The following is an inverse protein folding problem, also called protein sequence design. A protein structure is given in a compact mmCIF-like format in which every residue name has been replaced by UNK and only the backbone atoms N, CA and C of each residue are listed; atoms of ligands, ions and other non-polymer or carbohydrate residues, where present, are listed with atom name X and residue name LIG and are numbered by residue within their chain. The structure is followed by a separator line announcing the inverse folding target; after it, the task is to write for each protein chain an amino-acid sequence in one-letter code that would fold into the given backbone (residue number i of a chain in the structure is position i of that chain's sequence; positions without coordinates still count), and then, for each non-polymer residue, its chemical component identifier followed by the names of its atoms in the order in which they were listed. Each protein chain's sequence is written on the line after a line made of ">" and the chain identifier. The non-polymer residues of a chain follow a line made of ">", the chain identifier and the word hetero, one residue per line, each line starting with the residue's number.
data_IF_582356461431
#
_entry.id   IF_582356461431
#
_cell.length_a   1.000
_cell.length_b   1.000
_cell.length_c   1.000
_cell.angle_alpha   90.00
_cell.angle_beta   90.00
_cell.angle_gamma   90.00
#
_symmetry.space_group_name_H-M   'P 1'
#
loop_
_entity.id
_entity.type
_entity.pdbx_description
1 polymer ?
#
# COMPACT_ATOMS: atom_id res chain seq x y z
N UNK A 1 23.35 1.97 -20.69
CA UNK A 1 22.46 1.41 -19.44
C UNK A 1 21.02 1.94 -19.35
N UNK A 2 20.17 0.78 -19.39
CA UNK A 2 18.87 0.60 -19.46
C UNK A 2 18.17 1.55 -18.20
N UNK A 3 17.93 2.44 -18.40
CA UNK A 3 17.37 3.23 -16.93
C UNK A 3 16.14 2.29 -16.50
N UNK A 4 16.36 1.21 -15.83
CA UNK A 4 14.76 0.31 -15.44
C UNK A 4 13.81 1.48 -15.13
N UNK A 5 12.68 2.14 -16.04
CA UNK A 5 11.34 2.85 -15.23
C UNK A 5 10.98 1.50 -14.74
N UNK A 6 10.85 2.22 -13.11
CA UNK A 6 10.56 0.88 -12.05
C UNK A 6 9.09 1.35 -12.59
N UNK A 7 8.49 0.43 -13.20
CA UNK A 7 7.25 0.26 -13.93
C UNK A 7 5.81 0.13 -12.46
N UNK A 8 5.66 1.58 -11.81
CA UNK A 8 5.05 1.79 -10.96
C UNK A 8 3.77 1.24 -10.56
N UNK A 9 3.11 0.45 -11.74
CA UNK A 9 2.63 -0.99 -11.63
C UNK A 9 2.36 -1.58 -11.85
N UNK A 10 3.52 -2.40 -11.66
CA UNK A 10 4.00 -3.64 -11.39
C UNK A 10 4.56 -3.83 -10.01
N UNK A 11 3.91 -3.33 -9.12
CA UNK A 11 4.14 -3.56 -7.68
C UNK A 11 3.12 -4.67 -7.36
N UNK A 12 4.73 -5.93 -7.16
CA UNK A 12 3.75 -7.08 -6.34
C UNK A 12 2.90 -7.21 -5.29
N UNK A 13 1.48 -7.29 -5.54
CA UNK A 13 0.32 -7.36 -4.58
C UNK A 13 1.37 -8.23 -3.17
N UNK A 14 0.98 -8.10 -2.24
CA UNK A 14 1.24 -9.15 -1.18
C UNK A 14 0.05 -9.64 -0.27
N UNK A 15 -0.25 -8.94 0.71
CA UNK A 15 -1.64 -9.09 0.64
C UNK A 15 -2.48 -7.96 1.00
N UNK A 16 -3.58 -8.43 1.82
CA UNK A 16 -4.79 -7.50 1.88
C UNK A 16 -4.66 -6.96 3.39
N UNK A 17 -5.26 -5.63 3.59
CA UNK A 17 -6.00 -5.67 5.53
C UNK A 17 -7.28 -6.64 5.75
N UNK A 18 -7.72 -6.36 6.73
CA UNK A 18 -8.94 -7.22 7.28
C UNK A 18 -10.16 -7.15 6.99
N UNK A 19 -10.54 -6.38 5.80
CA UNK A 19 -12.01 -6.09 5.33
C UNK A 19 -11.00 -5.57 3.67
N UNK A 20 -10.22 -5.40 3.59
CA UNK A 20 -9.70 -5.50 2.39
C UNK A 20 -9.04 -3.40 1.91
N UNK A 21 -9.70 -2.92 2.72
CA UNK A 21 -9.73 -1.92 2.53
C UNK A 21 -7.66 -0.73 2.08
N UNK A 22 -6.88 -2.15 2.72
CA UNK A 22 -5.71 -1.46 2.52
C UNK A 22 -5.01 -2.95 1.62
N UNK A 23 -4.28 -2.40 0.82
CA UNK A 23 -3.22 -3.93 0.06
C UNK A 23 -1.79 -3.05 0.54
N UNK A 24 -1.26 -3.90 0.78
CA UNK A 24 0.54 -3.71 1.06
C UNK A 24 0.82 -4.71 -0.54
N UNK A 25 1.82 -3.96 -0.49
CA UNK A 25 2.48 -4.08 -1.90
C UNK A 25 4.04 -4.40 -2.00
N UNK A 26 4.85 -4.98 -2.56
CA UNK A 26 6.07 -4.62 -2.77
C UNK A 26 6.52 -3.49 -3.09
N UNK A 27 8.01 -2.69 -2.39
CA UNK A 27 8.33 -1.57 -3.25
C UNK A 27 9.87 -1.75 -3.47
N UNK A 28 10.25 -3.24 -3.50
CA UNK A 28 12.06 -3.26 -3.56
C UNK A 28 11.68 -4.59 -3.29
N UNK A 29 12.89 -5.21 -3.27
CA UNK A 29 13.51 -6.49 -2.65
C UNK A 29 12.97 -6.87 -1.38
N UNK A 30 13.12 -6.23 -0.40
CA UNK A 30 12.64 -6.28 0.83
C UNK A 30 11.85 -5.70 1.66
N UNK A 31 11.63 -4.42 0.78
CA UNK A 31 10.62 -3.90 1.31
C UNK A 31 9.15 -3.72 0.55
N UNK A 32 8.48 -3.42 1.59
CA UNK A 32 6.77 -3.22 0.92
C UNK A 32 6.06 -2.05 1.58
N UNK A 33 5.28 -1.92 1.53
CA UNK A 33 4.06 -0.41 1.95
C UNK A 33 2.66 -1.00 1.51
N UNK A 34 1.63 -0.65 2.59
CA UNK A 34 0.34 -0.50 2.42
C UNK A 34 -0.21 0.70 1.95
N UNK A 35 -0.63 0.40 0.91
CA UNK A 35 -1.59 1.46 0.27
C UNK A 35 -2.75 1.56 0.12
N UNK A 36 -3.87 2.16 0.23
CA UNK A 36 -5.30 2.92 0.71
C UNK A 36 -5.75 2.19 -0.27
N UNK A 37 -6.90 1.62 -0.96
CA UNK A 37 -7.32 0.99 -1.99
C UNK A 37 -8.74 1.93 -2.04
N UNK A 38 -9.05 2.72 -1.60
CA UNK A 38 -10.34 4.01 -1.65
C UNK A 38 -9.31 5.14 -2.66
N UNK A 39 -8.29 5.31 -2.52
CA UNK A 39 -7.52 6.84 -2.88
C UNK A 39 -6.69 6.58 -3.86
N UNK A 40 -5.79 5.51 -3.26
CA UNK A 40 -4.28 4.85 -3.75
C UNK A 40 -3.00 6.00 -3.43
N UNK A 41 -3.23 6.29 -1.98
CA UNK A 41 -2.08 6.65 -1.28
C UNK A 41 -1.14 5.51 -0.71
N UNK A 42 0.09 5.96 -0.59
CA UNK A 42 0.93 4.87 -0.03
C UNK A 42 1.36 5.11 1.26
N UNK A 43 1.99 4.48 1.51
CA UNK A 43 2.41 4.51 3.48
C UNK A 43 1.01 4.58 4.04
N UNK A 44 0.06 4.51 4.13
CA UNK A 44 -1.11 4.12 4.70
C UNK A 44 -1.23 3.02 5.96
N UNK A 45 -1.57 3.32 6.86
CA UNK A 45 -1.18 2.44 7.85
C UNK A 45 -2.29 1.92 9.00
N UNK A 46 -2.96 0.59 8.41
CA UNK A 46 -3.67 -0.62 8.77
C UNK A 46 -4.51 -0.35 9.79
N UNK A 47 -3.63 -0.46 10.61
CA UNK A 47 -3.29 -0.70 12.15
C UNK A 47 -3.49 0.20 13.18
N UNK A 48 -3.34 1.57 12.92
CA UNK A 48 -3.50 2.86 13.76
C UNK A 48 -3.58 3.91 13.34
N UNK A 49 -3.78 4.54 12.06
CA UNK A 49 -3.85 5.57 11.64
C UNK A 49 -4.77 5.71 10.24
N UNK A 50 -5.18 4.51 9.20
CA UNK A 50 -5.59 4.60 8.09
C UNK A 50 -4.79 5.29 7.18
N UNK A 51 -5.97 5.49 6.22
CA UNK A 51 -5.43 6.38 5.75
C UNK A 51 -5.25 8.15 5.85
N UNK A 52 -4.36 8.33 6.08
CA UNK A 52 -4.16 9.70 6.30
C UNK A 52 -4.23 11.05 5.17
N UNK A 53 -4.04 10.64 4.03
CA UNK A 53 -4.59 11.00 2.93
C UNK A 53 -5.94 11.72 2.92
N UNK A 54 -6.85 10.43 2.94
CA UNK A 54 -8.40 10.28 2.06
C UNK A 54 -9.02 10.47 3.68
N UNK A 55 -8.30 10.01 4.63
CA UNK A 55 -9.40 9.94 5.99
C UNK A 55 -9.96 8.52 6.23
N UNK A 56 -9.65 7.53 5.02
CA UNK A 56 -10.00 6.02 5.82
C UNK A 56 -9.27 5.12 7.03
N UNK A 57 -10.53 4.96 7.58
CA UNK A 57 -10.16 4.52 9.21
C UNK A 57 -8.90 3.06 8.91
N UNK A 58 -8.27 3.24 10.10
CA UNK A 58 -7.52 2.07 10.74
C UNK A 58 -8.69 1.02 10.87
N UNK A 59 -7.82 -0.30 9.42
CA UNK A 59 -8.28 -1.60 9.76
C UNK A 59 -8.22 -2.68 10.94
N UNK A 60 -7.60 -2.04 12.05
CA UNK A 60 -7.25 -3.36 12.95
C UNK A 60 -7.97 -3.82 13.77
N UNK A 61 -8.05 -5.03 13.65
CA UNK A 61 -9.11 -6.06 14.54
C UNK A 61 -10.60 -5.67 14.13
#
# INVERSE_FOLDING_TARGET
>A
MATQEVDLFDQEWLEDSKTGKFSRVAIGTEDSTWRCNNCGAGAADPWEHGCQQCGEEADAY
#
